data_IF_317916031949
#
_entry.id   IF_317916031949
#
_cell.length_a   1.000
_cell.length_b   1.000
_cell.length_c   1.000
_cell.angle_alpha   90.00
_cell.angle_beta   90.00
_cell.angle_gamma   90.00
#
_symmetry.space_group_name_H-M   'P 1'
#
loop_
_entity.id
_entity.type
_entity.pdbx_description
1 polymer ?
#
# COMPACT_ATOMS: atom_id res chain seq x y z
N UNK A 1 -10.45 -5.00 2.22
CA UNK A 1 -8.57 -5.26 1.92
C UNK A 1 -8.25 -5.54 0.32
N UNK A 2 -7.26 -5.16 -0.18
CA UNK A 2 -7.78 -4.86 -1.81
C UNK A 2 -5.91 -5.27 -2.50
N UNK A 3 -5.32 -6.50 -2.86
CA UNK A 3 -4.21 -6.65 -3.15
C UNK A 3 -3.87 -5.16 -4.59
N UNK A 4 -2.56 -5.01 -3.93
CA UNK A 4 -2.24 -3.97 -4.85
C UNK A 4 -0.89 -4.39 -6.01
N UNK A 5 0.04 -5.65 -5.40
CA UNK A 5 0.90 -6.21 -6.39
C UNK A 5 0.54 -7.93 -5.18
N UNK A 6 1.52 -8.79 -5.57
CA UNK A 6 1.21 -10.13 -5.32
C UNK A 6 1.55 -10.14 -3.84
N UNK A 7 2.66 -8.82 -3.44
CA UNK A 7 3.71 -9.00 -1.85
C UNK A 7 3.36 -7.84 -1.41
N UNK A 8 1.79 -6.61 -1.71
CA UNK A 8 1.25 -5.89 -1.13
C UNK A 8 -0.41 -5.47 -1.08
N UNK A 9 -0.57 -5.15 0.07
CA UNK A 9 -2.25 -5.02 0.09
C UNK A 9 -2.56 -3.38 0.62
N UNK A 10 -3.50 -3.34 0.43
CA UNK A 10 -4.19 -2.02 1.01
C UNK A 10 -5.41 -2.38 1.84
N UNK A 11 -5.46 -1.68 2.86
CA UNK A 11 -6.40 -1.85 3.84
C UNK A 11 -7.20 -0.36 4.57
N UNK A 12 -8.65 0.05 3.88
CA UNK A 12 -9.06 1.43 4.17
C UNK A 12 -8.94 1.39 5.60
N UNK A 13 -8.13 2.36 6.35
CA UNK A 13 -9.17 3.42 7.56
C UNK A 13 -9.78 4.42 7.87
N UNK A 14 -10.09 4.44 8.86
CA UNK A 14 -10.60 5.82 9.30
C UNK A 14 -9.69 6.97 8.50
N UNK A 15 -10.30 8.49 8.09
CA UNK A 15 -9.42 9.55 8.25
C UNK A 15 -8.90 9.97 9.47
N UNK A 16 -9.28 9.89 10.37
CA UNK A 16 -8.82 10.51 11.89
C UNK A 16 -8.23 9.18 12.30
N UNK A 17 -7.85 8.02 11.36
CA UNK A 17 -6.98 6.80 12.72
C UNK A 17 -5.70 7.66 12.47
N UNK A 18 -4.77 7.10 13.99
CA UNK A 18 -3.44 7.37 14.36
C UNK A 18 -3.07 5.95 14.88
N UNK A 19 -1.81 6.44 15.02
CA UNK A 19 -1.27 5.13 15.73
C UNK A 19 -1.04 3.27 14.98
N UNK A 20 -1.39 3.79 13.77
CA UNK A 20 -1.43 2.49 13.34
C UNK A 20 0.15 1.61 13.23
N UNK A 21 -0.61 0.19 13.83
CA UNK A 21 0.09 -0.91 13.87
C UNK A 21 -0.12 -2.34 13.40
N UNK A 22 1.14 -3.15 12.91
CA UNK A 22 0.64 -4.93 12.74
C UNK A 22 1.57 -5.37 13.93
N UNK A 23 1.09 -6.05 14.55
CA UNK A 23 1.45 -7.50 15.97
C UNK A 23 1.61 -8.13 15.11
N UNK A 24 2.45 -9.59 15.29
CA UNK A 24 3.19 -10.29 15.07
C UNK A 24 1.68 -11.42 14.52
N UNK A 25 1.04 -12.05 15.42
CA UNK A 25 0.02 -12.54 14.87
C UNK A 25 -1.24 -12.00 13.75
N UNK A 26 -0.23 -10.75 12.32
CA UNK A 26 -0.77 -10.52 11.36
C UNK A 26 -2.49 -9.18 12.13
N UNK A 27 -2.57 -9.20 13.16
CA UNK A 27 -3.66 -8.13 13.71
C UNK A 27 -3.25 -6.82 13.62
N UNK A 28 -4.17 -6.46 12.59
CA UNK A 28 -4.04 -4.80 12.28
C UNK A 28 -4.69 -4.27 13.31
N UNK A 29 -4.34 -3.04 14.08
CA UNK A 29 -5.01 -2.20 14.83
C UNK A 29 -4.54 -0.58 14.43
N UNK A 30 -5.58 0.32 14.97
CA UNK A 30 -5.39 1.82 14.73
C UNK A 30 -5.89 2.10 15.91
N UNK A 31 -5.98 3.69 16.27
CA UNK A 31 -6.50 4.74 17.41
C UNK A 31 -6.99 5.70 16.41
N UNK A 32 -8.23 6.22 16.95
CA UNK A 32 -8.79 7.33 16.04
C UNK A 32 -8.93 8.24 17.26
N UNK A 33 -9.25 9.97 17.06
CA UNK A 33 -8.90 10.96 17.47
C UNK A 33 -10.19 10.93 18.69
N UNK A 34 -10.91 10.34 18.30
CA UNK A 34 -12.54 10.69 18.56
C UNK A 34 -12.70 9.34 19.61
N UNK A 35 -12.56 8.50 19.57
CA UNK A 35 -12.38 7.09 20.13
C UNK A 35 -11.51 6.30 20.90
N UNK A 36 -11.14 6.48 22.30
CA UNK A 36 -9.48 5.11 22.49
C UNK A 36 -9.88 3.59 22.34
N UNK A 37 -10.65 3.51 21.08
CA UNK A 37 -10.72 2.34 21.09
C UNK A 37 -10.12 1.83 19.92
N UNK A 38 -9.60 0.51 20.16
CA UNK A 38 -8.41 -0.57 19.01
C UNK A 38 -9.40 -0.95 18.29
N UNK A 39 -9.68 -0.44 16.83
CA UNK A 39 -10.15 -1.38 16.55
C UNK A 39 -9.47 -2.52 15.48
N UNK A 40 -9.50 -3.69 15.80
CA UNK A 40 -8.43 -4.85 15.11
C UNK A 40 -9.29 -5.86 14.17
N UNK A 41 -8.42 -5.57 13.16
CA UNK A 41 -8.37 -6.42 12.13
C UNK A 41 -7.65 -7.69 11.67
N UNK A 42 -7.93 -8.74 11.82
CA UNK A 42 -6.60 -9.43 11.75
C UNK A 42 -6.60 -10.08 10.24
N UNK A 43 -5.47 -9.74 9.65
CA UNK A 43 -4.99 -10.08 8.12
C UNK A 43 -4.09 -11.77 8.18
N UNK A 44 -4.99 -12.26 8.55
CA UNK A 44 -4.23 -13.73 9.22
C UNK A 44 -4.08 -15.10 7.99
N UNK A 45 -5.50 -14.59 7.19
CA UNK A 45 -5.42 -16.10 6.51
C UNK A 45 -4.68 -15.96 5.22
N UNK A 46 -3.25 -17.04 5.06
CA UNK A 46 -2.47 -17.45 4.34
C UNK A 46 -1.38 -16.68 3.87
N UNK A 47 -0.78 -15.71 4.82
CA UNK A 47 0.35 -15.08 5.04
C UNK A 47 1.57 -15.44 6.37
N UNK A 48 2.18 -15.76 6.11
CA UNK A 48 2.89 -16.31 6.88
C UNK A 48 4.40 -15.10 7.81
N UNK A 49 4.12 -13.82 6.70
CA UNK A 49 5.05 -12.41 7.40
C UNK A 49 4.05 -11.27 6.80
N UNK A 50 4.52 -10.15 7.60
CA UNK A 50 4.03 -8.98 6.97
C UNK A 50 4.43 -8.24 7.95
N UNK A 51 4.56 -6.85 7.20
CA UNK A 51 4.96 -5.64 8.17
C UNK A 51 4.46 -4.16 7.43
N UNK A 52 4.20 -3.83 8.23
CA UNK A 52 3.34 -2.40 7.58
C UNK A 52 4.40 -1.11 6.86
N UNK A 53 4.27 -1.18 5.83
CA UNK A 53 4.92 -0.37 5.07
C UNK A 53 4.79 1.40 5.47
N UNK A 54 3.63 1.64 5.17
CA UNK A 54 3.26 3.03 5.76
C UNK A 54 1.43 3.34 5.63
N UNK A 55 1.32 4.35 5.92
CA UNK A 55 -0.75 4.60 6.04
C UNK A 55 -0.51 6.12 4.85
N UNK A 56 -1.63 6.23 4.04
CA UNK A 56 -1.57 6.72 2.98
C UNK A 56 -1.58 8.18 3.59
N UNK A 57 -1.37 9.50 2.95
CA UNK A 57 -0.27 9.45 1.71
C UNK A 57 1.05 8.58 2.45
N UNK A 58 1.59 8.50 1.64
CA UNK A 58 3.05 7.83 1.27
C UNK A 58 4.16 8.73 0.96
N UNK A 59 5.19 8.41 1.95
CA UNK A 59 6.34 9.16 1.20
C UNK A 59 7.05 8.44 -0.56
N UNK A 60 7.36 9.42 -1.22
CA UNK A 60 8.17 8.39 -2.51
C UNK A 60 9.19 7.00 -2.16
N UNK A 61 9.65 7.67 -1.01
CA UNK A 61 10.94 6.45 -0.93
C UNK A 61 9.88 4.57 0.06
N UNK A 62 8.51 5.13 0.75
CA UNK A 62 7.59 4.36 0.52
C UNK A 62 6.72 3.69 -0.68
N UNK A 63 6.89 4.54 -1.00
CA UNK A 63 6.15 4.03 -2.94
C UNK A 63 7.62 3.41 -3.76
N UNK A 64 8.31 3.41 -3.08
CA UNK A 64 9.71 2.88 -4.23
C UNK A 64 9.91 1.34 -3.57
N UNK A 65 9.20 1.10 -2.78
CA UNK A 65 9.34 -0.15 -2.08
C UNK A 65 7.88 -1.46 -2.43
N UNK A 66 7.09 -0.72 -3.51
CA UNK A 66 5.84 -1.13 -3.75
C UNK A 66 5.74 -0.82 -5.08
N UNK A 67 6.22 0.20 -5.53
CA UNK A 67 6.07 0.12 -7.32
C UNK A 67 7.11 -0.27 -8.46
N UNK A 68 7.04 -1.14 -9.41
CA UNK A 68 8.19 -1.77 -9.76
C UNK A 68 8.59 -0.75 -10.18
N UNK A 69 10.57 -1.07 -9.83
CA UNK A 69 11.47 -0.23 -10.56
C UNK A 69 11.89 -1.29 -11.91
N UNK A 70 12.24 -0.27 -13.11
CA UNK A 70 12.71 -0.61 -14.22
C UNK A 70 13.53 -0.10 -14.63
N UNK A 71 14.91 -0.38 -14.45
CA UNK A 71 16.34 0.35 -14.87
C UNK A 71 16.45 -0.25 -16.69
N UNK A 72 16.44 0.52 -17.49
CA UNK A 72 16.44 0.39 -18.76
C UNK A 72 17.09 1.40 -19.36
N UNK A 73 18.24 1.43 -20.55
CA UNK A 73 18.67 2.89 -21.38
C UNK A 73 19.31 4.10 -20.45
N UNK A 74 19.58 3.53 -19.17
CA UNK A 74 20.37 5.19 -18.33
C UNK A 74 19.16 5.90 -17.63
N UNK A 75 18.16 5.87 -17.33
CA UNK A 75 16.79 6.17 -16.99
C UNK A 75 15.97 5.21 -15.91
N UNK A 76 15.95 5.77 -14.72
CA UNK A 76 15.36 5.34 -13.87
C UNK A 76 13.25 5.23 -14.10
N UNK A 77 12.99 3.82 -14.99
CA UNK A 77 11.58 4.03 -15.03
C UNK A 77 10.64 2.89 -14.08
N UNK A 78 9.52 3.85 -13.80
CA UNK A 78 8.39 2.98 -12.94
C UNK A 78 7.34 2.42 -13.97
N UNK A 79 7.02 1.00 -14.09
CA UNK A 79 6.05 0.64 -15.33
C UNK A 79 4.77 0.31 -14.35
N UNK A 80 3.69 1.15 -14.81
CA UNK A 80 2.19 0.93 -13.91
C UNK A 80 2.20 0.00 -15.86
N UNK A 81 1.42 -1.23 -15.87
CA UNK A 81 0.99 -1.99 -16.67
C UNK A 81 -0.26 -1.34 -17.15
N UNK A 82 -0.24 -0.79 -18.39
CA UNK A 82 -1.31 -0.07 -18.70
C UNK A 82 -2.15 -1.18 -19.58
N UNK A 83 -3.18 -1.21 -19.48
CA UNK A 83 -4.69 -1.93 -19.88
C UNK A 83 -4.76 -1.39 -21.37
N UNK A 84 -4.45 -0.11 -21.70
CA UNK A 84 -3.70 0.22 -23.15
C UNK A 84 -3.28 1.50 -23.10
N UNK A 85 -2.32 1.33 -23.99
CA UNK A 85 -1.24 2.56 -24.63
C UNK A 85 -0.06 2.54 -24.24
N UNK A 86 1.01 3.10 -24.72
CA UNK A 86 2.64 2.72 -24.19
C UNK A 86 3.16 3.37 -22.74
N UNK A 87 3.62 2.93 -22.50
CA UNK A 87 4.90 3.40 -21.30
C UNK A 87 5.04 4.67 -21.39
N UNK A 88 4.66 5.94 -19.85
CA UNK A 88 4.49 6.59 -19.87
C UNK A 88 5.65 6.58 -18.63
N UNK A 89 7.06 7.66 -18.61
CA UNK A 89 7.68 7.45 -17.56
C UNK A 89 6.99 8.83 -16.49
N UNK A 90 6.99 7.89 -14.93
CA UNK A 90 6.11 8.51 -14.04
C UNK A 90 6.96 8.35 -12.53
N UNK A 91 7.27 9.55 -12.07
CA UNK A 91 7.78 9.20 -10.74
C UNK A 91 7.06 8.20 -9.91
N UNK A 92 7.52 7.67 -8.48
CA UNK A 92 6.87 6.62 -8.13
C UNK A 92 5.76 7.25 -7.38
N UNK A 93 5.80 8.05 -6.56
CA UNK A 93 4.95 8.80 -6.18
C UNK A 93 3.37 8.54 -7.07
N UNK A 94 3.55 9.28 -8.61
CA UNK A 94 2.89 9.08 -9.51
C UNK A 94 2.27 7.85 -9.76
N UNK A 95 3.04 7.16 -9.51
CA UNK A 95 2.85 5.57 -10.20
C UNK A 95 2.15 4.94 -9.07
N UNK A 96 2.44 5.15 -7.39
CA UNK A 96 1.42 4.29 -6.88
C UNK A 96 -0.18 5.24 -6.94
N UNK A 97 -0.04 6.48 -6.75
CA UNK A 97 -1.49 7.15 -7.31
C UNK A 97 -2.09 6.24 -8.20
N UNK A 98 -0.87 5.84 -9.61
CA UNK A 98 -1.99 4.93 -10.52
C UNK A 98 -2.36 3.44 -10.03
N UNK A 99 -1.22 2.65 -9.34
CA UNK A 99 -1.68 1.61 -8.92
C UNK A 99 -2.93 1.64 -7.64
N UNK A 100 -3.08 2.53 -7.01
CA UNK A 100 -4.35 2.92 -6.37
C UNK A 100 -5.86 2.80 -7.23
N UNK A 101 -5.43 3.65 -8.23
CA UNK A 101 -6.73 4.09 -8.57
C UNK A 101 -6.70 2.71 -9.81
N UNK A 102 -5.77 2.24 -10.04
CA UNK A 102 -6.06 0.82 -11.08
C UNK A 102 -6.59 -0.38 -10.50
N UNK A 103 -6.51 -0.13 -8.88
CA UNK A 103 -7.43 -1.34 -8.18
C UNK A 103 -8.24 -0.90 -7.43
N UNK A 104 -9.00 0.03 -8.63
CA UNK A 104 -10.36 0.92 -7.79
C UNK A 104 -10.39 1.71 -6.56
N UNK A 105 -9.25 1.82 -6.26
CA UNK A 105 -8.95 2.80 -4.44
C UNK A 105 -9.13 4.15 -4.92
N UNK A 106 -9.62 5.00 -4.37
CA UNK A 106 -9.73 6.23 -3.89
C UNK A 106 -8.27 6.81 -3.59
N UNK A 107 -7.36 7.65 -4.22
CA UNK A 107 -6.14 8.16 -3.67
C UNK A 107 -6.24 9.36 -2.66
N UNK A 108 -7.46 9.98 -2.09
CA UNK A 108 -8.03 10.82 -1.64
C UNK A 108 -8.36 9.88 -0.02
N UNK A 109 -8.64 8.42 -0.01
CA UNK A 109 -8.78 7.91 1.21
C UNK A 109 -7.63 7.53 2.08
N UNK A 110 -7.72 7.00 3.23
CA UNK A 110 -6.93 6.52 4.12
C UNK A 110 -6.68 5.01 3.47
N UNK A 111 -5.37 4.53 3.48
CA UNK A 111 -5.01 3.27 3.82
C UNK A 111 -3.97 3.08 4.25
N UNK A 112 -3.91 1.82 5.09
CA UNK A 112 -2.71 1.34 5.48
C UNK A 112 -2.32 0.50 4.27
N UNK A 113 -0.52 -0.10 3.88
CA UNK A 113 -0.39 -0.49 2.79
C UNK A 113 0.71 -1.21 3.98
N UNK A 114 0.62 -2.80 3.30
CA UNK A 114 1.11 -3.84 4.09
C UNK A 114 1.90 -4.53 3.26
N UNK A 115 3.39 -4.87 3.62
CA UNK A 115 3.80 -5.90 2.94
C UNK A 115 3.37 -7.42 3.79
N UNK A 116 3.45 -8.24 2.34
CA UNK A 116 3.01 -9.55 2.63
C UNK A 116 3.93 -10.44 2.18
N UNK A 117 4.21 -11.84 2.43
CA UNK A 117 4.92 -12.60 1.83
C UNK A 117 4.24 -14.09 2.21
N UNK A 118 3.99 -14.94 1.05
CA UNK A 118 3.39 -16.32 1.22
C UNK A 118 4.46 -17.25 1.11
N UNK A 119 4.56 -18.24 1.65
CA UNK A 119 5.14 -19.53 1.39
C UNK A 119 5.19 -20.20 -0.75
#
# INVERSE_FOLDING_TARGET
MIHLTDKHIAVEIPEDACNVQISDNGCFSYKTVINEYRSSYCITSGFNNHSLVGVTPLTEEQWDTIVYKFEGYGYMNYLVKPQFGGYSIKNSMESGISLLKSKGLNPNKKYAIIKIEKE
#
